data_IF_776409105812
#
_entry.id   IF_776409105812
#
_cell.length_a   1.000
_cell.length_b   1.000
_cell.length_c   1.000
_cell.angle_alpha   90.00
_cell.angle_beta   90.00
_cell.angle_gamma   90.00
#
_symmetry.space_group_name_H-M   'P 1'
#
loop_
_entity.id
_entity.type
_entity.pdbx_description
1 polymer ?
#
# COMPACT_ATOMS: atom_id res chain seq x y z
N UNK A 1 -41.93 17.90 12.56
CA UNK A 1 -41.51 17.31 12.91
C UNK A 1 -39.90 17.44 12.95
N UNK A 2 -39.23 17.49 14.28
CA UNK A 2 -38.12 17.66 14.26
C UNK A 2 -37.29 16.50 13.44
N UNK A 3 -36.60 16.36 11.80
CA UNK A 3 -35.96 15.09 11.41
C UNK A 3 -34.09 15.48 12.51
N UNK A 4 -33.99 14.50 12.93
CA UNK A 4 -32.79 14.41 13.71
C UNK A 4 -31.85 14.08 12.47
N UNK A 5 -31.29 15.47 12.26
CA UNK A 5 -30.01 14.88 11.35
C UNK A 5 -29.10 14.35 11.56
N UNK A 6 -28.56 13.10 10.41
CA UNK A 6 -27.59 12.39 10.90
C UNK A 6 -26.50 12.72 10.51
N UNK A 7 -25.60 12.87 11.26
CA UNK A 7 -24.32 12.84 11.79
C UNK A 7 -23.40 11.82 10.84
N UNK A 8 -23.21 12.17 9.67
CA UNK A 8 -22.62 10.98 7.89
C UNK A 8 -20.97 11.56 8.01
N UNK A 9 -20.57 12.26 9.29
CA UNK A 9 -18.98 12.59 9.32
C UNK A 9 -18.06 11.21 9.48
N UNK A 10 -17.31 10.81 8.55
CA UNK A 10 -16.42 10.04 7.92
C UNK A 10 -15.29 10.24 8.99
N UNK A 11 -14.59 9.59 9.30
CA UNK A 11 -13.07 9.66 9.90
C UNK A 11 -11.94 8.70 8.63
N UNK A 12 -12.05 7.91 8.37
CA UNK A 12 -11.23 7.04 7.20
C UNK A 12 -11.81 5.74 6.81
N UNK A 13 -11.00 5.45 5.49
CA UNK A 13 -11.88 4.51 4.75
C UNK A 13 -9.89 3.57 4.96
N UNK A 14 -9.91 2.45 5.16
CA UNK A 14 -9.10 1.44 5.00
C UNK A 14 -8.87 0.13 3.74
N UNK A 15 -8.66 0.38 3.26
CA UNK A 15 -8.49 -1.28 2.53
C UNK A 15 -7.94 -2.33 3.32
N UNK A 16 -8.61 -3.93 2.96
CA UNK A 16 -7.58 -4.98 3.43
C UNK A 16 -7.19 -5.21 1.83
N UNK A 17 -5.59 -5.92 2.47
CA UNK A 17 -4.69 -6.36 1.26
C UNK A 17 -4.74 -7.40 1.87
N UNK A 18 -4.42 -8.49 0.46
CA UNK A 18 -4.17 -10.31 0.50
C UNK A 18 -2.97 -10.47 0.75
N UNK A 19 -2.55 -11.60 1.62
CA UNK A 19 -1.21 -11.69 1.87
C UNK A 19 -1.19 -13.43 1.34
N UNK A 20 -0.38 -13.40 0.11
CA UNK A 20 0.21 -14.59 -0.15
C UNK A 20 0.51 -15.55 0.92
N UNK A 21 1.65 -14.91 1.45
CA UNK A 21 2.51 -15.45 2.94
C UNK A 21 1.92 -14.46 3.64
N UNK A 22 1.70 -14.32 4.64
CA UNK A 22 1.55 -13.74 5.64
C UNK A 22 2.98 -13.08 6.61
N UNK A 23 3.18 -13.53 6.65
CA UNK A 23 4.97 -13.42 7.38
C UNK A 23 6.36 -12.83 6.16
N UNK A 24 5.70 -13.24 5.25
CA UNK A 24 6.88 -12.34 3.85
C UNK A 24 6.30 -11.06 3.81
N UNK A 25 4.80 -10.79 3.96
CA UNK A 25 3.80 -9.51 3.56
C UNK A 25 4.47 -8.99 4.71
N UNK A 26 4.37 -9.33 5.65
CA UNK A 26 4.51 -8.63 6.92
C UNK A 26 5.87 -7.62 7.19
N UNK A 27 7.39 -8.63 6.46
CA UNK A 27 8.13 -8.31 6.65
C UNK A 27 8.88 -7.40 5.54
N UNK A 28 8.10 -7.40 3.90
CA UNK A 28 8.11 -6.56 3.39
C UNK A 28 7.98 -5.23 3.60
N UNK A 29 6.69 -5.18 4.38
CA UNK A 29 6.06 -3.74 4.04
C UNK A 29 6.54 -3.30 5.45
N UNK A 30 7.04 -3.66 6.28
CA UNK A 30 7.68 -3.30 7.44
C UNK A 30 9.58 -2.96 6.95
N UNK A 31 9.97 -3.43 6.05
CA UNK A 31 11.08 -3.63 5.89
C UNK A 31 10.75 -1.90 4.70
N UNK A 32 10.01 -1.70 3.72
CA UNK A 32 9.86 -0.89 2.96
C UNK A 32 9.47 0.52 4.22
N UNK A 33 9.65 0.53 5.46
CA UNK A 33 9.27 1.53 6.26
C UNK A 33 8.27 1.34 6.80
N UNK A 34 7.11 1.04 6.56
CA UNK A 34 5.54 1.08 7.70
C UNK A 34 5.84 0.34 8.83
N UNK A 35 5.06 1.19 9.95
CA UNK A 35 5.04 0.80 11.24
C UNK A 35 3.72 -0.42 11.59
N UNK A 36 3.95 -1.36 12.42
CA UNK A 36 2.92 -2.37 12.62
C UNK A 36 2.13 -1.11 13.75
N UNK A 37 1.09 -1.25 13.70
CA UNK A 37 0.02 -0.76 14.87
C UNK A 37 -0.78 -1.32 15.68
N UNK A 38 -1.09 -2.70 14.92
CA UNK A 38 -1.87 -3.68 15.74
C UNK A 38 -1.79 -4.75 14.73
N UNK A 39 -1.44 -5.97 15.50
CA UNK A 39 -1.82 -7.17 14.71
C UNK A 39 -1.96 -7.90 15.58
N UNK A 40 -2.86 -9.26 15.28
CA UNK A 40 -3.10 -10.12 15.29
C UNK A 40 -2.60 -11.75 14.59
N UNK A 41 -2.93 -12.65 14.88
CA UNK A 41 -2.53 -14.17 13.79
C UNK A 41 -2.85 -13.88 12.73
N UNK A 42 -4.31 -13.17 12.24
CA UNK A 42 -4.66 -13.17 10.54
C UNK A 42 -4.75 -11.58 9.94
N UNK A 43 -4.49 -10.99 10.93
CA UNK A 43 -4.87 -9.36 10.66
C UNK A 43 -3.39 -8.63 11.01
N UNK A 44 -2.83 -7.60 9.82
CA UNK A 44 -2.12 -6.77 10.31
C UNK A 44 -2.71 -5.30 10.24
N UNK A 45 -2.67 -4.45 10.76
CA UNK A 45 -2.73 -2.65 10.75
C UNK A 45 -1.62 -2.00 10.47
N UNK A 46 -1.01 -1.64 9.44
CA UNK A 46 0.03 -0.98 8.77
C UNK A 46 -0.16 0.49 8.93
N UNK A 47 0.84 1.55 9.45
CA UNK A 47 0.88 2.51 8.97
C UNK A 47 1.79 3.40 8.42
N UNK A 48 2.01 4.43 7.82
CA UNK A 48 3.30 5.39 7.46
C UNK A 48 2.80 6.66 7.64
N UNK A 49 3.20 7.62 8.43
CA UNK A 49 2.32 8.74 8.68
C UNK A 49 0.85 8.29 9.02
N UNK A 50 -0.07 9.27 8.54
CA UNK A 50 -1.66 9.49 8.40
C UNK A 50 -2.02 7.86 7.72
N UNK A 51 -1.40 7.35 6.62
CA UNK A 51 -1.80 6.26 5.58
C UNK A 51 -1.50 5.06 6.25
N UNK A 52 -2.61 4.39 6.34
CA UNK A 52 -3.26 3.19 6.87
C UNK A 52 -4.02 2.23 5.72
N UNK A 53 -3.46 0.72 5.93
CA UNK A 53 -3.93 -0.50 5.64
C UNK A 53 -3.81 -1.61 6.40
N UNK A 54 -5.35 -1.95 6.22
CA UNK A 54 -4.80 -3.53 6.90
C UNK A 54 -4.25 -4.51 5.85
N UNK A 55 -3.21 -5.70 6.69
CA UNK A 55 -2.82 -6.80 5.84
C UNK A 55 -3.67 -7.91 6.35
N UNK A 56 -4.44 -8.93 5.27
CA UNK A 56 -4.79 -10.17 6.02
C UNK A 56 -4.52 -11.27 5.64
N UNK A 57 -4.14 -12.39 6.63
CA UNK A 57 -3.80 -13.79 5.82
C UNK A 57 -4.75 -14.58 5.23
N UNK A 58 -5.24 -14.18 4.09
CA UNK A 58 -6.23 -14.37 3.05
C UNK A 58 -5.64 -14.37 1.76
N UNK A 59 -5.77 -15.32 0.60
CA UNK A 59 -4.83 -14.73 -0.62
C UNK A 59 -5.85 -15.93 -1.17
N UNK A 60 -6.74 -15.05 -2.71
CA UNK A 60 -7.10 -15.39 -3.75
C UNK A 60 -6.76 -14.41 -4.87
N UNK A 61 -5.61 -15.33 -5.59
CA UNK A 61 -4.90 -14.92 -6.82
C UNK A 61 -5.57 -13.90 -7.81
N UNK A 62 -6.63 -14.30 -8.23
CA UNK A 62 -7.12 -13.17 -8.80
C UNK A 62 -7.98 -12.01 -8.32
N UNK A 63 -8.10 -11.99 -6.81
CA UNK A 63 -8.31 -10.63 -6.32
C UNK A 63 -7.46 -10.03 -5.86
N UNK A 64 -5.96 -10.44 -5.48
CA UNK A 64 -4.45 -9.98 -5.11
C UNK A 64 -4.01 -9.22 -6.67
N UNK A 65 -4.31 -9.76 -7.65
CA UNK A 65 -3.81 -9.42 -9.03
C UNK A 65 -4.17 -8.44 -9.64
N UNK A 66 -5.88 -8.21 -9.20
CA UNK A 66 -7.16 -7.15 -9.89
C UNK A 66 -7.12 -6.20 -8.57
N UNK A 67 -6.40 -6.16 -7.81
CA UNK A 67 -6.16 -5.41 -6.34
C UNK A 67 -5.12 -3.99 -6.95
N UNK A 68 -5.49 -2.74 -6.86
CA UNK A 68 -4.77 -1.43 -7.08
C UNK A 68 -4.89 -0.17 -5.74
N UNK A 69 -4.07 -0.28 -5.31
CA UNK A 69 -3.93 1.18 -4.77
C UNK A 69 -3.29 2.11 -5.15
N UNK A 70 -4.31 3.73 -4.94
CA UNK A 70 -3.30 4.67 -5.40
C UNK A 70 -2.23 5.52 -3.60
N UNK A 71 -1.18 5.51 -3.68
CA UNK A 71 -1.04 6.11 -2.92
C UNK A 71 -0.01 7.71 -3.14
N UNK A 72 -1.09 8.64 -2.18
CA UNK A 72 -0.79 10.55 -2.96
C UNK A 72 0.74 9.90 -1.81
N UNK A 73 1.68 10.51 -2.29
CA UNK A 73 3.28 11.03 -2.16
C UNK A 73 3.27 12.74 -1.99
N UNK A 74 4.18 12.68 -1.77
CA UNK A 74 4.73 14.59 -1.56
C UNK A 74 5.98 14.55 -2.84
N UNK A 75 6.33 13.36 -2.65
CA UNK A 75 7.50 13.19 -3.77
C UNK A 75 7.61 11.63 -4.27
N UNK A 76 7.54 11.27 -5.24
CA UNK A 76 7.45 9.81 -6.28
C UNK A 76 9.10 9.56 -6.46
N UNK A 77 10.01 10.25 -6.74
CA UNK A 77 11.24 10.25 -7.10
C UNK A 77 11.69 9.72 -5.60
N UNK A 78 11.64 10.70 -4.66
CA UNK A 78 12.16 10.14 -3.40
C UNK A 78 11.90 8.93 -2.88
N UNK A 79 10.46 8.47 -2.73
CA UNK A 79 9.93 7.43 -2.25
C UNK A 79 10.91 5.91 -3.38
N UNK A 80 10.85 6.07 -4.75
CA UNK A 80 11.14 5.15 -5.72
C UNK A 80 12.91 5.18 -5.27
N UNK A 81 13.82 6.23 -5.19
CA UNK A 81 14.81 6.04 -4.54
C UNK A 81 15.40 5.64 -3.28
N UNK A 82 14.74 5.58 -2.61
CA UNK A 82 14.31 5.37 -1.18
C UNK A 82 14.31 3.27 -1.18
N UNK A 83 13.13 3.24 -2.08
CA UNK A 83 12.71 1.66 -2.37
C UNK A 83 14.17 0.93 -2.82
N UNK A 84 14.83 1.65 -4.06
CA UNK A 84 15.66 1.04 -4.93
C UNK A 84 17.29 0.43 -3.19
N UNK A 85 17.57 2.36 -2.60
CA UNK A 85 18.32 1.84 -1.93
C UNK A 85 18.31 0.90 -0.54
N UNK A 86 16.97 0.54 -0.01
CA UNK A 86 16.83 -0.49 0.75
C UNK A 86 17.19 -1.98 0.01
N UNK A 87 17.26 -1.85 -1.27
CA UNK A 87 17.85 -3.35 -2.26
C UNK A 87 17.34 -4.66 -1.68
N UNK A 88 15.39 -4.31 -0.99
CA UNK A 88 14.68 -5.73 -0.86
C UNK A 88 14.91 -6.92 -2.01
N UNK A 89 14.99 -6.83 -3.18
CA UNK A 89 15.03 -7.66 -3.85
C UNK A 89 16.15 -8.93 -3.53
N UNK A 90 16.84 -9.23 -2.83
CA UNK A 90 18.11 -10.39 -2.17
C UNK A 90 16.95 -11.11 -1.50
N UNK A 91 15.57 -10.33 -0.75
CA UNK A 91 14.74 -11.19 0.42
C UNK A 91 13.20 -11.33 -0.24
N UNK A 92 12.75 -10.66 -1.35
CA UNK A 92 11.50 -10.34 -1.59
C UNK A 92 11.14 -10.00 -2.88
N UNK A 93 10.43 -11.21 -3.62
CA UNK A 93 9.90 -11.16 -4.52
C UNK A 93 8.86 -9.94 -5.05
N UNK A 94 9.48 -8.83 -5.31
CA UNK A 94 8.31 -7.62 -6.08
C UNK A 94 8.38 -7.40 -7.05
N UNK A 95 8.02 -6.06 -8.29
CA UNK A 95 7.97 -5.51 -8.78
C UNK A 95 8.51 -3.86 -8.34
N UNK A 96 9.13 -3.33 -9.08
CA UNK A 96 9.19 -2.09 -8.96
C UNK A 96 9.57 -1.62 -11.06
N UNK A 97 8.93 -0.43 -11.27
CA UNK A 97 8.83 0.58 -12.49
C UNK A 97 9.49 1.63 -11.88
N UNK A 98 10.64 2.46 -12.65
CA UNK A 98 11.05 3.34 -12.86
C UNK A 98 9.63 4.50 -12.85
N UNK A 99 10.06 5.91 -12.36
CA UNK A 99 9.25 7.26 -12.31
C UNK A 99 8.69 7.65 -13.35
N UNK A 100 7.67 7.92 -14.15
CA UNK A 100 7.28 8.64 -15.62
C UNK A 100 6.06 9.78 -15.21
N UNK A 101 6.34 11.03 -15.80
CA UNK A 101 4.98 11.64 -15.96
C UNK A 101 3.95 11.03 -16.71
N UNK A 102 2.84 11.56 -16.34
CA UNK A 102 1.40 10.71 -16.80
C UNK A 102 0.84 11.54 -17.47
N UNK A 103 -0.13 11.26 -18.95
CA UNK A 103 -0.89 11.55 -19.10
C UNK A 103 -2.17 13.07 -18.39
N UNK A 104 -2.30 12.02 -17.17
CA UNK A 104 -3.23 12.60 -16.24
C UNK A 104 -2.47 13.49 -14.83
N UNK A 105 -0.97 13.66 -15.12
CA UNK A 105 -0.72 15.21 -14.49
C UNK A 105 -0.16 14.80 -13.16
N UNK A 106 0.45 13.45 -13.10
CA UNK A 106 1.12 12.96 -11.81
C UNK A 106 2.11 11.82 -12.85
N UNK A 107 3.13 12.36 -11.26
CA UNK A 107 4.20 11.68 -11.76
C UNK A 107 4.43 10.33 -10.78
N UNK A 108 4.59 9.05 -11.49
CA UNK A 108 4.47 7.54 -10.87
C UNK A 108 5.09 6.65 -10.93
N UNK A 109 5.27 5.78 -10.19
CA UNK A 109 5.84 4.35 -10.58
C UNK A 109 5.07 3.13 -9.73
N UNK A 110 5.25 1.78 -10.25
CA UNK A 110 4.43 1.28 -9.80
C UNK A 110 5.16 -0.05 -8.86
N UNK A 111 4.73 -0.34 -8.01
CA UNK A 111 5.42 -1.36 -7.03
C UNK A 111 4.31 -2.43 -6.93
N UNK A 112 4.57 -3.73 -7.29
CA UNK A 112 3.71 -4.76 -7.03
C UNK A 112 4.44 -5.68 -6.19
N UNK A 113 3.80 -5.98 -4.67
CA UNK A 113 4.28 -6.84 -4.04
C UNK A 113 4.12 -7.98 -4.18
N UNK A 114 4.58 -8.90 -2.81
CA UNK A 114 5.10 -10.18 -2.72
C UNK A 114 3.96 -11.24 -2.74
N UNK A 115 2.33 -10.09 -2.84
CA UNK A 115 1.12 -11.08 -3.21
C UNK A 115 0.54 -10.48 -4.71
N UNK A 116 0.95 -9.94 -5.24
CA UNK A 116 0.89 -9.22 -6.56
C UNK A 116 -0.25 -8.31 -6.61
N UNK A 117 -0.82 -7.57 -5.63
CA UNK A 117 -1.19 -6.22 -5.47
C UNK A 117 -0.34 -5.22 -5.85
N UNK A 118 -1.11 -4.25 -6.58
CA UNK A 118 -0.43 -2.80 -7.61
C UNK A 118 -0.28 -2.06 -6.19
N UNK A 119 0.32 -1.34 -6.27
CA UNK A 119 0.71 0.18 -5.63
C UNK A 119 1.08 1.09 -6.46
N UNK A 120 0.60 2.05 -6.99
CA UNK A 120 0.35 3.27 -7.87
C UNK A 120 1.12 4.00 -7.01
N UNK A 121 2.24 4.54 -7.28
CA UNK A 121 2.95 5.48 -5.97
C UNK A 121 3.36 6.51 -6.75
N UNK A 122 2.41 8.13 -6.54
CA UNK A 122 2.23 9.30 -7.39
C UNK A 122 2.60 10.70 -6.72
N UNK A 123 2.78 11.31 -7.45
CA UNK A 123 2.30 13.02 -6.62
C UNK A 123 1.97 13.93 -7.96
N UNK A 124 1.38 14.73 -8.25
CA UNK A 124 1.16 15.59 -8.80
C UNK A 124 2.13 16.31 -9.31
N UNK A 125 2.04 16.84 -11.29
CA UNK A 125 2.84 17.97 -11.19
C UNK A 125 1.93 18.74 -12.54
#
# INVERSE_FOLDING_TARGET
>A
MNMSSFNLKTIELKSFIPAKDFQTSLAFYTALGFEILWQEEQLCLFALGQTKFFLQNLYTKEWAENTMLHLHVENADAWHSHIKELNLHHTFTFTLTDPEDRAWKMRDFVLIDPSGVLWRIAHNI
#
